data_IF_109508251199
#
_entry.id   IF_109508251199
#
_cell.length_a   1.000
_cell.length_b   1.000
_cell.length_c   1.000
_cell.angle_alpha   90.00
_cell.angle_beta   90.00
_cell.angle_gamma   90.00
#
_symmetry.space_group_name_H-M   'P 1'
#
loop_
_entity.id
_entity.type
_entity.pdbx_description
1 polymer ?
#
# COMPACT_ATOMS: atom_id res chain seq x y z
N UNK A 1 1.09 -37.55 32.49
CA UNK A 1 0.51 -36.27 32.10
C UNK A 1 -0.50 -36.28 32.83
N UNK A 2 -0.53 -35.16 32.94
CA UNK A 2 -1.94 -34.82 33.23
C UNK A 2 -3.41 -34.11 32.20
N UNK A 3 -4.10 -34.54 32.31
CA UNK A 3 -5.50 -34.29 31.49
C UNK A 3 -5.54 -32.67 31.43
N UNK A 4 -4.92 -32.13 32.64
CA UNK A 4 -5.36 -30.67 32.54
C UNK A 4 -4.11 -29.95 31.31
N UNK A 5 -2.86 -30.53 30.87
CA UNK A 5 -2.00 -30.23 30.05
C UNK A 5 -3.03 -29.92 28.68
N UNK A 6 -3.48 -31.44 28.20
CA UNK A 6 -4.08 -31.83 27.05
C UNK A 6 -4.75 -30.42 26.53
N UNK A 7 -5.94 -30.47 27.60
CA UNK A 7 -6.73 -29.67 27.86
C UNK A 7 -6.23 -27.91 26.98
N UNK A 8 -5.22 -27.39 27.34
CA UNK A 8 -4.87 -26.33 27.28
C UNK A 8 -4.21 -26.24 26.15
N UNK A 9 -3.84 -27.27 26.00
CA UNK A 9 -2.80 -27.29 24.20
C UNK A 9 -4.32 -27.50 22.93
N UNK A 10 -5.24 -27.83 23.71
CA UNK A 10 -6.20 -27.87 22.52
C UNK A 10 -7.20 -27.08 22.65
N UNK A 11 -7.25 -25.57 23.74
CA UNK A 11 -7.99 -24.43 23.65
C UNK A 11 -6.89 -23.71 22.77
N UNK A 12 -6.10 -23.79 23.02
CA UNK A 12 -4.67 -22.49 22.03
C UNK A 12 -4.99 -22.89 20.63
N UNK A 13 -5.03 -24.12 20.38
CA UNK A 13 -4.71 -24.77 18.85
C UNK A 13 -6.58 -23.85 18.28
N UNK A 14 -7.68 -24.45 18.75
CA UNK A 14 -8.66 -23.94 18.53
C UNK A 14 -8.63 -22.19 18.76
N UNK A 15 -8.03 -21.58 19.38
CA UNK A 15 -8.27 -20.36 19.20
C UNK A 15 -7.15 -19.53 18.15
N UNK A 16 -6.42 -20.31 17.98
CA UNK A 16 -5.38 -19.98 16.68
C UNK A 16 -6.01 -20.24 15.51
N UNK A 17 -6.68 -21.51 15.02
CA UNK A 17 -7.35 -21.41 13.56
C UNK A 17 -8.62 -20.75 13.96
N UNK A 18 -9.53 -20.45 14.70
CA UNK A 18 -10.49 -19.66 14.48
C UNK A 18 -10.22 -18.11 13.94
N UNK A 19 -9.15 -17.63 14.12
CA UNK A 19 -8.44 -16.28 13.72
C UNK A 19 -7.96 -16.61 12.09
N UNK A 20 -7.75 -17.78 11.81
CA UNK A 20 -7.37 -17.88 10.56
C UNK A 20 -8.88 -17.87 9.47
N UNK A 21 -9.74 -18.07 9.91
CA UNK A 21 -11.15 -17.95 9.11
C UNK A 21 -11.90 -17.06 9.68
N UNK A 22 -11.84 -15.79 10.24
CA UNK A 22 -12.26 -14.84 10.45
C UNK A 22 -11.63 -13.73 9.64
N UNK A 23 -12.12 -14.04 8.37
CA UNK A 23 -11.69 -13.43 7.17
C UNK A 23 -12.98 -11.96 7.68
N UNK A 24 -12.50 -11.09 8.65
CA UNK A 24 -13.46 -10.08 9.08
C UNK A 24 -13.80 -9.32 7.73
N UNK A 25 -15.33 -8.51 7.85
CA UNK A 25 -15.41 -7.89 6.54
C UNK A 25 -14.87 -6.98 6.67
N UNK A 26 -14.58 -6.21 5.40
CA UNK A 26 -13.00 -5.44 5.16
C UNK A 26 -14.24 -4.22 4.70
N UNK A 27 -13.98 -3.23 5.61
CA UNK A 27 -15.12 -2.13 5.72
C UNK A 27 -13.75 -0.71 5.32
N UNK A 28 -13.42 -0.50 4.05
CA UNK A 28 -12.18 0.73 3.51
C UNK A 28 -13.12 1.81 3.38
N UNK A 29 -12.08 2.77 3.87
CA UNK A 29 -12.83 4.12 3.24
C UNK A 29 -11.16 4.75 2.60
N UNK A 30 -11.47 5.47 1.58
CA UNK A 30 -9.91 6.45 0.89
C UNK A 30 -10.04 8.45 1.64
N UNK A 31 -9.06 8.17 2.00
CA UNK A 31 -8.53 9.68 2.33
C UNK A 31 -7.43 10.37 1.56
N UNK A 32 -8.37 11.29 0.51
CA UNK A 32 -7.95 11.94 -0.38
C UNK A 32 -7.22 13.49 -0.16
N UNK A 33 -7.53 13.59 1.02
CA UNK A 33 -7.22 15.22 1.54
C UNK A 33 -5.51 15.42 1.77
N UNK A 34 -5.08 16.50 1.24
CA UNK A 34 -3.89 16.86 1.77
C UNK A 34 -3.49 17.36 2.88
N UNK A 35 -4.88 18.48 3.82
CA UNK A 35 -4.69 18.73 4.35
C UNK A 35 -4.96 17.38 5.50
N UNK A 36 -3.73 17.67 6.75
CA UNK A 36 -3.54 16.81 8.26
C UNK A 36 -4.79 16.65 9.28
N UNK A 37 -5.06 18.22 9.24
CA UNK A 37 -6.32 18.08 9.81
C UNK A 37 -7.52 17.71 9.45
N UNK A 38 -7.87 17.52 7.97
CA UNK A 38 -9.35 16.60 7.75
C UNK A 38 -9.05 15.49 7.26
N UNK A 39 -7.49 14.59 7.25
CA UNK A 39 -6.91 13.40 7.20
C UNK A 39 -7.46 13.17 8.77
N UNK A 40 -7.02 13.90 9.51
CA UNK A 40 -7.14 13.60 11.05
C UNK A 40 -8.58 13.30 11.24
N UNK A 41 -9.48 13.87 11.02
CA UNK A 41 -11.03 14.45 11.32
C UNK A 41 -11.40 13.21 10.64
N UNK A 42 -11.54 12.97 9.46
CA UNK A 42 -11.94 11.73 8.76
C UNK A 42 -11.34 10.09 9.14
N UNK A 43 -10.10 10.14 10.22
CA UNK A 43 -9.82 9.13 10.60
C UNK A 43 -10.49 8.81 12.15
N UNK A 44 -10.81 9.68 12.79
CA UNK A 44 -11.60 9.57 13.82
C UNK A 44 -13.62 9.01 13.30
N UNK A 45 -13.66 9.85 12.48
CA UNK A 45 -15.17 9.33 11.85
C UNK A 45 -15.07 8.02 11.45
N UNK A 46 -13.79 7.46 10.56
CA UNK A 46 -13.98 6.37 10.12
C UNK A 46 -14.36 5.30 11.19
N UNK A 47 -13.70 5.77 12.43
CA UNK A 47 -14.04 4.62 13.59
C UNK A 47 -15.04 4.43 13.96
N UNK A 48 -16.20 5.59 14.19
CA UNK A 48 -17.55 5.69 13.97
C UNK A 48 -18.28 4.64 13.11
N UNK A 49 -17.95 4.92 12.09
CA UNK A 49 -18.88 4.06 11.04
C UNK A 49 -18.24 2.12 11.06
N UNK A 50 -17.15 2.14 11.69
CA UNK A 50 -16.54 0.83 12.21
C UNK A 50 -15.70 0.25 10.94
N UNK A 51 -15.32 1.35 10.21
CA UNK A 51 -14.21 1.10 9.35
C UNK A 51 -12.61 0.46 9.84
N UNK A 52 -12.15 -0.55 9.36
CA UNK A 52 -11.03 -0.94 9.77
C UNK A 52 -10.30 -0.94 8.71
N UNK A 53 -10.05 -0.42 7.37
CA UNK A 53 -9.08 -0.33 6.26
C UNK A 53 -9.35 1.00 5.71
N UNK A 54 -7.81 1.87 5.78
CA UNK A 54 -7.91 2.81 4.74
C UNK A 54 -6.92 3.13 4.26
N UNK A 55 -7.58 3.82 2.96
CA UNK A 55 -6.22 4.11 1.70
C UNK A 55 -5.83 5.31 1.95
N UNK A 56 -4.21 5.66 1.92
CA UNK A 56 -3.80 6.88 2.09
C UNK A 56 -3.46 7.19 0.49
N UNK A 57 -4.39 8.42 -0.31
CA UNK A 57 -4.49 8.71 -1.53
C UNK A 57 -4.54 10.03 -1.85
N UNK A 58 -4.00 9.88 -3.45
CA UNK A 58 -3.51 11.48 -4.06
C UNK A 58 -3.43 12.25 -3.59
N UNK A 59 -3.54 13.44 -3.12
CA UNK A 59 -3.46 14.54 -2.06
C UNK A 59 -2.43 14.51 -1.02
N UNK A 60 -2.13 13.17 -0.45
CA UNK A 60 -1.74 12.79 0.57
C UNK A 60 -0.41 12.18 -0.26
N UNK A 61 -0.74 11.02 -1.00
CA UNK A 61 0.48 10.29 -1.75
C UNK A 61 -0.04 9.76 -3.05
N UNK A 62 0.22 10.41 -4.21
CA UNK A 62 -0.25 9.76 -5.30
C UNK A 62 0.64 8.71 -5.67
N UNK A 63 2.21 8.83 -5.79
CA UNK A 63 2.88 8.08 -6.21
C UNK A 63 3.41 7.45 -4.56
N UNK A 64 3.89 6.33 -4.60
CA UNK A 64 4.85 5.99 -3.49
C UNK A 64 6.07 6.39 -3.54
N UNK A 65 6.81 6.84 -5.10
CA UNK A 65 7.88 7.41 -4.63
C UNK A 65 8.25 8.64 -3.80
N UNK A 66 6.79 9.35 -3.92
CA UNK A 66 6.60 10.77 -3.19
C UNK A 66 6.89 10.39 -1.50
N UNK A 67 7.31 8.85 -1.07
CA UNK A 67 7.43 9.18 0.66
C UNK A 67 9.37 9.24 0.74
N UNK A 68 9.77 9.46 -0.68
CA UNK A 68 11.04 9.55 -0.52
C UNK A 68 11.22 11.03 0.06
N UNK A 69 10.48 11.95 -0.48
CA UNK A 69 10.45 13.12 0.32
C UNK A 69 10.49 12.97 1.84
N UNK A 70 11.36 13.66 2.45
CA UNK A 70 10.76 13.60 4.17
C UNK A 70 9.92 14.61 4.71
N UNK A 71 9.27 15.20 4.21
CA UNK A 71 8.08 16.05 4.98
C UNK A 71 7.04 15.07 4.00
N UNK A 72 6.73 14.07 3.74
CA UNK A 72 5.51 13.44 2.74
C UNK A 72 5.50 12.62 3.31
N UNK A 73 7.07 11.67 4.01
CA UNK A 73 7.33 10.65 4.90
C UNK A 73 6.78 10.64 6.27
N UNK A 74 6.93 11.85 7.03
CA UNK A 74 7.08 12.22 7.78
C UNK A 74 5.14 12.12 8.22
N UNK A 75 4.77 12.96 7.46
CA UNK A 75 3.07 12.61 7.27
C UNK A 75 2.48 11.92 7.17
N UNK A 76 2.63 10.96 6.06
CA UNK A 76 2.56 9.44 6.08
C UNK A 76 2.52 8.65 7.01
N UNK A 77 3.99 8.55 7.13
CA UNK A 77 4.22 7.90 9.16
C UNK A 77 3.29 8.02 10.07
N UNK A 78 2.92 9.72 10.53
CA UNK A 78 2.31 10.17 11.08
C UNK A 78 0.53 9.75 11.09
N UNK A 79 0.50 9.64 9.73
CA UNK A 79 -1.46 9.23 9.66
C UNK A 79 -1.51 7.51 9.96
N UNK A 80 -0.34 6.98 9.57
CA UNK A 80 -0.54 5.42 9.88
C UNK A 80 -1.00 5.43 11.17
N UNK A 81 0.10 6.14 11.72
CA UNK A 81 0.47 5.18 13.19
C UNK A 81 -1.03 6.46 14.13
N UNK A 82 -1.28 7.57 13.31
CA UNK A 82 -2.61 7.91 14.18
C UNK A 82 -4.15 6.59 13.94
N UNK A 83 -4.02 6.27 12.59
CA UNK A 83 -5.08 5.75 12.31
C UNK A 83 -4.94 4.17 13.02
N UNK A 84 -4.18 3.25 13.18
CA UNK A 84 -3.14 2.41 13.93
C UNK A 84 -4.36 2.79 15.57
N UNK A 85 -3.87 3.53 16.40
CA UNK A 85 -4.36 4.20 17.55
C UNK A 85 -5.63 4.45 17.68
N UNK A 86 -6.41 4.67 16.31
CA UNK A 86 -7.62 4.59 16.70
C UNK A 86 -8.89 3.76 16.95
N UNK A 87 -7.77 2.50 15.97
CA UNK A 87 -8.13 1.18 15.91
C UNK A 87 -8.26 0.76 14.38
N UNK A 88 -8.00 1.37 13.59
CA UNK A 88 -7.67 0.70 12.67
C UNK A 88 -7.03 0.12 11.92
N UNK A 89 -7.66 -1.12 11.50
CA UNK A 89 -6.50 -2.95 11.26
C UNK A 89 -5.77 -2.44 10.25
N UNK A 90 -5.90 -1.91 8.84
CA UNK A 90 -5.06 -1.45 7.78
C UNK A 90 -5.04 -0.31 7.29
N UNK A 91 -3.92 0.42 7.14
CA UNK A 91 -3.68 1.25 6.38
C UNK A 91 -2.65 1.24 4.99
N UNK A 92 -3.00 1.09 3.87
CA UNK A 92 -2.70 1.27 2.32
C UNK A 92 -2.19 2.43 2.08
N UNK A 93 -1.29 2.25 1.19
CA UNK A 93 -0.79 3.47 0.84
C UNK A 93 -1.45 2.73 -1.04
N UNK A 94 -1.34 4.13 -1.69
CA UNK A 94 -1.76 4.15 -3.13
C UNK A 94 -0.54 4.88 -3.97
N UNK A 95 -0.49 3.94 -4.88
CA UNK A 95 0.85 3.79 -5.66
C UNK A 95 0.29 3.89 -7.25
N UNK A 96 0.50 5.16 -8.04
CA UNK A 96 0.31 4.99 -9.81
C UNK A 96 1.65 4.40 -10.29
N UNK A 97 1.41 2.86 -10.29
CA UNK A 97 3.30 2.35 -10.65
C UNK A 97 2.79 2.15 -12.26
N UNK A 98 4.26 2.86 -12.70
CA UNK A 98 4.78 3.39 -14.30
C UNK A 98 4.12 4.44 -14.31
N UNK A 99 3.42 5.29 -14.14
CA UNK A 99 2.74 6.50 -14.51
C UNK A 99 3.69 7.31 -14.81
N UNK A 100 4.71 7.62 -14.18
CA UNK A 100 5.83 8.76 -14.01
C UNK A 100 7.28 8.25 -15.48
N UNK A 101 7.33 8.21 -16.36
CA UNK A 101 8.05 7.36 -16.74
C UNK A 101 9.73 8.04 -16.41
N UNK A 102 9.82 9.07 -16.25
CA UNK A 102 11.02 10.36 -16.42
C UNK A 102 11.39 9.47 -15.10
N UNK A 103 10.61 9.10 -13.65
CA UNK A 103 11.31 8.47 -12.69
C UNK A 103 11.87 6.60 -12.54
N UNK A 104 11.74 6.38 -13.42
CA UNK A 104 12.41 4.97 -14.40
C UNK A 104 14.12 5.32 -14.52
N UNK A 105 15.21 4.98 -14.22
CA UNK A 105 16.51 4.83 -14.88
C UNK A 105 16.36 4.81 -16.58
N UNK A 106 16.92 5.44 -17.33
CA UNK A 106 16.51 5.62 -18.68
C UNK A 106 17.38 4.41 -19.76
N UNK A 107 18.55 3.33 -18.78
CA UNK A 107 18.85 2.29 -19.28
C UNK A 107 17.54 1.14 -19.08
N UNK A 108 16.50 1.52 -18.54
CA UNK A 108 15.33 0.92 -18.95
C UNK A 108 13.86 0.96 -19.62
N UNK A 109 14.54 2.04 -19.97
CA UNK A 109 13.19 3.08 -21.14
C UNK A 109 13.75 2.46 -22.32
N UNK A 110 13.85 1.53 -22.74
CA UNK A 110 14.14 0.75 -24.39
C UNK A 110 13.18 0.23 -24.73
N UNK A 111 11.88 -0.12 -24.08
CA UNK A 111 10.88 -0.30 -25.42
C UNK A 111 10.18 0.78 -26.32
N UNK A 112 9.26 0.38 -27.32
CA UNK A 112 8.93 1.46 -28.10
C UNK A 112 8.44 2.75 -27.42
N UNK A 113 8.39 3.57 -28.07
CA UNK A 113 8.49 5.27 -27.99
C UNK A 113 9.46 5.62 -26.55
N UNK A 114 10.62 4.87 -25.86
CA UNK A 114 11.00 5.21 -24.98
C UNK A 114 10.09 4.99 -24.01
N UNK A 115 9.31 3.72 -24.14
CA UNK A 115 8.67 3.35 -23.02
C UNK A 115 9.53 2.14 -22.23
N UNK A 116 9.32 1.57 -21.24
CA UNK A 116 10.34 0.62 -20.51
C UNK A 116 9.93 -0.89 -21.01
N UNK A 117 10.99 -1.34 -21.10
CA UNK A 117 11.54 -2.85 -21.74
C UNK A 117 10.68 -3.58 -20.55
N UNK A 118 9.43 -4.08 -20.30
CA UNK A 118 9.02 -4.72 -19.19
C UNK A 118 9.54 -6.36 -19.74
N UNK A 119 9.87 -7.34 -20.33
CA UNK A 119 10.82 -8.20 -21.00
C UNK A 119 12.04 -8.42 -20.19
N UNK A 120 12.73 -7.61 -19.80
CA UNK A 120 13.95 -7.04 -19.52
C UNK A 120 13.99 -7.26 -17.64
N UNK A 121 14.69 -8.51 -17.06
CA UNK A 121 14.48 -9.20 -15.78
C UNK A 121 15.55 -7.94 -14.98
N UNK A 122 16.29 -7.25 -15.44
CA UNK A 122 17.35 -6.39 -14.50
C UNK A 122 16.05 -5.16 -14.23
N UNK A 123 14.82 -4.65 -14.96
CA UNK A 123 14.27 -3.93 -14.48
C UNK A 123 13.18 -4.46 -13.55
N UNK A 124 12.93 -4.93 -13.37
CA UNK A 124 12.47 -6.28 -12.51
C UNK A 124 13.29 -6.29 -11.03
N UNK A 125 14.16 -6.55 -11.20
CA UNK A 125 14.67 -6.24 -9.86
C UNK A 125 15.18 -5.29 -9.22
N UNK A 126 15.48 -3.98 -10.33
CA UNK A 126 15.07 -2.87 -9.77
C UNK A 126 14.18 -2.36 -9.26
N UNK A 127 13.39 -2.32 -9.58
CA UNK A 127 11.79 -2.41 -9.14
C UNK A 127 11.42 -2.83 -7.74
N UNK A 128 11.60 -3.87 -7.78
CA UNK A 128 11.18 -4.87 -6.62
C UNK A 128 12.22 -4.18 -5.18
N UNK A 129 13.36 -4.01 -5.80
CA UNK A 129 14.25 -3.04 -4.62
C UNK A 129 14.07 -1.94 -4.29
N UNK A 130 13.78 -1.14 -5.49
CA UNK A 130 12.97 0.55 -5.04
C UNK A 130 11.73 0.37 -4.35
N UNK A 131 10.98 -0.48 -4.87
CA UNK A 131 9.65 -0.76 -3.46
C UNK A 131 10.05 -1.05 -2.53
N UNK A 132 11.00 -2.07 -2.04
CA UNK A 132 11.66 -2.43 -0.59
C UNK A 132 11.97 -1.21 -0.27
N UNK A 133 12.46 -0.50 -0.66
CA UNK A 133 13.22 0.91 -0.27
C UNK A 133 12.41 2.10 0.41
N UNK A 134 11.33 2.01 -0.53
CA UNK A 134 10.02 3.20 -0.21
C UNK A 134 9.27 2.73 1.07
N UNK A 135 9.18 1.12 0.97
CA UNK A 135 8.38 0.56 1.98
C UNK A 135 8.93 0.37 3.00
N UNK A 136 10.41 0.34 3.45
CA UNK A 136 10.85 0.44 4.29
C UNK A 136 10.89 1.95 5.67
N UNK A 137 10.44 3.06 4.40
CA UNK A 137 10.76 4.11 5.00
C UNK A 137 8.77 4.23 5.76
N UNK A 138 7.97 3.91 5.25
CA UNK A 138 6.67 3.61 5.95
C UNK A 138 6.20 1.87 6.67
N UNK A 139 7.15 1.67 7.68
CA UNK A 139 7.15 0.63 8.09
C UNK A 139 6.41 -0.18 8.88
N UNK A 140 5.22 0.84 9.38
CA UNK A 140 3.62 0.14 9.95
C UNK A 140 2.63 0.50 8.54
N UNK A 141 2.97 0.55 7.41
CA UNK A 141 1.71 0.66 6.70
C UNK A 141 1.61 -0.71 6.27
N UNK A 142 0.63 -1.26 6.34
CA UNK A 142 -0.20 -2.65 5.78
C UNK A 142 0.11 -3.59 4.48
N UNK A 143 0.01 -2.44 3.14
CA UNK A 143 0.57 -2.87 2.29
C UNK A 143 -0.20 -1.51 1.08
N UNK A 144 -0.01 -2.13 -0.03
CA UNK A 144 -0.46 -0.91 -1.27
C UNK A 144 -1.26 -1.55 -1.97
N UNK A 145 -2.06 -0.01 -2.90
CA UNK A 145 -2.84 -0.07 -3.65
C UNK A 145 -2.46 0.56 -5.30
N UNK A 146 -2.32 -1.17 -5.65
CA UNK A 146 -1.60 -0.62 -6.94
C UNK A 146 -2.41 -0.07 -8.12
N UNK A 147 -2.38 0.95 -8.89
CA UNK A 147 -2.82 1.27 -10.21
C UNK A 147 -2.46 1.50 -11.34
N UNK A 148 -2.86 0.71 -12.15
CA UNK A 148 -1.37 0.66 -13.80
C UNK A 148 -2.49 1.45 -14.73
N UNK A 149 -3.52 1.97 -14.48
CA UNK A 149 -4.58 2.35 -15.74
C UNK A 149 -4.94 3.86 -15.87
N UNK A 150 -4.74 4.46 -14.83
CA UNK A 150 -5.45 5.88 -14.56
C UNK A 150 -4.32 7.09 -15.59
N UNK A 151 -3.66 6.43 -16.03
CA UNK A 151 -1.94 6.94 -16.85
C UNK A 151 -2.19 7.47 -17.95
N UNK A 152 -2.96 8.14 -18.58
CA UNK A 152 -2.92 8.85 -19.45
C UNK A 152 -2.25 8.55 -20.69
N UNK A 153 -1.58 8.81 -21.74
CA UNK A 153 -1.06 8.08 -22.79
C UNK A 153 0.01 7.43 -22.57
N UNK A 154 1.13 7.62 -21.58
CA UNK A 154 1.77 6.58 -21.23
C UNK A 154 1.65 5.30 -20.89
N UNK A 155 0.71 5.00 -20.20
CA UNK A 155 0.32 3.74 -19.48
C UNK A 155 -0.50 3.31 -20.41
N UNK A 156 -1.33 3.54 -21.41
CA UNK A 156 -1.92 3.01 -22.80
C UNK A 156 -1.06 2.15 -23.32
N UNK A 157 0.48 3.02 -23.44
CA UNK A 157 0.53 2.26 -24.78
C UNK A 157 1.94 1.18 -24.05
N UNK A 158 2.39 1.15 -22.49
CA UNK A 158 2.92 -0.16 -21.87
C UNK A 158 1.90 -0.86 -21.76
N UNK A 159 0.10 -0.68 -21.34
CA UNK A 159 -0.76 -1.93 -21.19
C UNK A 159 -0.61 -2.34 -22.26
N UNK A 160 -0.70 -1.89 -23.58
CA UNK A 160 -0.80 -2.83 -25.06
C UNK A 160 0.13 -3.47 -25.09
N UNK A 161 1.83 -3.17 -24.52
CA UNK A 161 2.69 -4.69 -24.40
C UNK A 161 1.98 -5.64 -23.62
N UNK A 162 1.41 -5.81 -22.68
CA UNK A 162 1.22 -6.94 -21.57
C UNK A 162 -0.23 -7.57 -22.39
N UNK A 163 -0.58 -6.96 -23.59
CA UNK A 163 -1.77 -7.81 -24.47
C UNK A 163 -1.09 -8.65 -25.50
N UNK A 164 0.28 -8.33 -25.87
CA UNK A 164 0.78 -9.19 -27.42
C UNK A 164 1.53 -10.00 -26.60
#
# INVERSE_FOLDING_TARGET
>A
MSLRRLIIVSSFFLSFFANLFAGGNVRGWIILSDNMDRAIRTIKTAKEYNINQLQLSHEIIHDLKAIKEEKVCEQVNKLIRFAHLEGIDEVLLWDHSLYSLDYYPSCFRTGPDGTINLDNPKFWEWFKDDYRRMLNRAPEADGLVLTFIETGAYAEKQYSAFEN
#
